data_IF_749744928626
#
_entry.id   IF_749744928626
#
_cell.length_a   1.000
_cell.length_b   1.000
_cell.length_c   1.000
_cell.angle_alpha   90.00
_cell.angle_beta   90.00
_cell.angle_gamma   90.00
#
_symmetry.space_group_name_H-M   'P 1'
#
loop_
_entity.id
_entity.type
_entity.pdbx_description
1 polymer ?
#
# COMPACT_ATOMS: atom_id res chain seq x y z
N UNK A 1 23.42 3.57 -2.11
CA UNK A 1 23.09 3.45 -3.49
C UNK A 1 21.73 3.02 -4.18
N UNK A 2 20.63 2.15 -3.23
CA UNK A 2 19.30 2.01 -3.76
C UNK A 2 18.28 3.38 -3.68
N UNK A 3 19.17 4.47 -3.01
CA UNK A 3 17.96 5.49 -2.60
C UNK A 3 18.29 6.50 -3.52
N UNK A 4 19.40 6.60 -3.74
CA UNK A 4 19.60 7.69 -5.42
C UNK A 4 19.17 7.31 -6.60
N UNK A 5 19.41 5.90 -6.62
CA UNK A 5 18.73 5.66 -7.69
C UNK A 5 16.77 5.46 -7.50
N UNK A 6 16.61 5.00 -6.62
CA UNK A 6 14.84 4.86 -6.24
C UNK A 6 14.48 5.93 -6.59
N UNK A 7 15.14 7.23 -6.13
CA UNK A 7 14.67 8.95 -5.93
C UNK A 7 14.85 8.98 -7.73
N UNK A 8 15.92 9.04 -8.35
CA UNK A 8 15.89 9.55 -9.78
C UNK A 8 14.80 8.43 -10.39
N UNK A 9 14.15 7.29 -10.74
CA UNK A 9 13.22 6.29 -11.15
C UNK A 9 11.87 6.84 -10.05
N UNK A 10 12.02 7.98 -9.57
CA UNK A 10 10.73 8.00 -8.87
C UNK A 10 10.48 9.60 -9.32
N UNK A 11 11.17 10.50 -9.78
CA UNK A 11 11.65 11.73 -10.59
C UNK A 11 10.98 11.08 -11.89
N UNK A 12 11.45 10.56 -12.43
CA UNK A 12 11.17 9.65 -13.76
C UNK A 12 9.72 9.03 -14.05
N UNK A 13 9.12 8.10 -13.02
CA UNK A 13 7.98 8.03 -13.04
C UNK A 13 6.93 9.08 -12.81
N UNK A 14 6.84 10.39 -11.70
CA UNK A 14 6.30 10.93 -11.69
C UNK A 14 6.34 11.85 -12.37
N UNK A 15 7.53 12.15 -13.52
CA UNK A 15 7.98 13.29 -14.63
C UNK A 15 6.25 12.12 -15.79
N UNK A 16 6.61 10.68 -15.94
CA UNK A 16 5.76 10.52 -16.98
C UNK A 16 4.40 10.42 -16.18
N UNK A 17 4.37 10.49 -15.31
CA UNK A 17 2.75 10.31 -14.19
C UNK A 17 2.22 11.75 -14.92
N UNK A 18 3.17 12.73 -14.83
CA UNK A 18 2.13 14.07 -14.94
C UNK A 18 2.06 14.49 -16.14
N UNK A 19 2.75 13.64 -17.06
CA UNK A 19 2.53 14.26 -18.56
C UNK A 19 1.26 12.96 -18.75
N UNK A 20 1.44 11.89 -18.52
CA UNK A 20 0.20 10.95 -18.94
C UNK A 20 -1.28 11.76 -18.39
N UNK A 21 -1.17 12.56 -17.43
CA UNK A 21 -2.86 13.37 -16.51
C UNK A 21 -2.72 14.66 -17.55
N UNK A 22 -1.44 15.48 -17.63
CA UNK A 22 -1.67 16.58 -18.76
C UNK A 22 -2.34 15.72 -19.61
N UNK A 23 -2.31 14.86 -20.62
CA UNK A 23 -2.84 14.12 -21.79
C UNK A 23 -4.48 13.91 -21.45
N UNK A 24 -4.73 13.63 -20.36
CA UNK A 24 -6.27 13.41 -20.15
C UNK A 24 -6.54 14.92 -19.64
N UNK A 25 -5.78 16.18 -19.88
CA UNK A 25 -6.54 17.04 -19.20
C UNK A 25 -7.10 17.80 -20.60
N UNK A 26 -6.90 17.38 -21.76
CA UNK A 26 -7.62 17.73 -23.21
C UNK A 26 -8.89 17.91 -23.43
N UNK A 27 -9.64 18.54 -24.04
CA UNK A 27 -10.88 19.40 -24.35
C UNK A 27 -11.58 17.91 -24.63
N UNK A 28 -11.65 17.18 -24.64
CA UNK A 28 -11.99 15.77 -25.35
C UNK A 28 -12.44 14.97 -24.17
N UNK A 29 -11.57 15.13 -22.66
CA UNK A 29 -11.41 14.53 -21.89
C UNK A 29 -12.58 15.21 -21.00
N UNK A 30 -12.49 16.63 -21.17
CA UNK A 30 -13.61 17.91 -20.81
C UNK A 30 -14.92 17.50 -20.68
N UNK A 31 -14.90 17.20 -22.29
CA UNK A 31 -16.17 16.96 -22.36
C UNK A 31 -16.62 15.32 -21.89
N UNK A 32 -16.13 14.64 -21.89
CA UNK A 32 -16.38 13.32 -20.83
C UNK A 32 -16.93 13.34 -19.67
N UNK A 33 -16.29 14.72 -18.87
CA UNK A 33 -16.78 14.40 -17.56
C UNK A 33 -17.53 15.89 -17.34
N UNK A 34 -18.27 16.14 -18.61
CA UNK A 34 -19.68 17.46 -18.26
C UNK A 34 -19.05 18.16 -16.98
N UNK A 35 -17.83 18.82 -17.49
CA UNK A 35 -17.04 20.21 -16.79
C UNK A 35 -18.23 21.32 -16.85
N UNK A 36 -18.97 22.42 -16.04
CA UNK A 36 -18.99 23.43 -16.18
C UNK A 36 -17.92 24.53 -16.91
N UNK A 37 -17.91 25.19 -17.44
CA UNK A 37 -16.87 26.20 -18.45
C UNK A 37 -16.45 27.09 -16.60
N UNK A 38 -16.93 27.63 -16.01
CA UNK A 38 -16.75 27.98 -14.98
C UNK A 38 -15.76 27.27 -14.29
N UNK A 39 -15.93 25.84 -13.36
CA UNK A 39 -14.89 25.20 -12.81
C UNK A 39 -13.81 24.33 -13.91
N UNK A 40 -14.10 24.54 -14.95
CA UNK A 40 -12.66 24.53 -15.93
C UNK A 40 -11.94 25.67 -15.95
N UNK A 41 -12.18 26.47 -16.03
CA UNK A 41 -11.80 27.88 -15.81
C UNK A 41 -10.93 28.06 -14.35
N UNK A 42 -11.29 27.67 -13.31
CA UNK A 42 -10.34 27.18 -11.50
C UNK A 42 -9.57 26.54 -12.26
N UNK A 43 -10.15 25.13 -12.45
CA UNK A 43 -9.15 23.91 -13.02
C UNK A 43 -7.68 24.13 -13.58
N UNK A 44 -7.82 25.34 -14.81
CA UNK A 44 -6.63 25.81 -15.55
C UNK A 44 -5.48 26.53 -15.08
N UNK A 45 -6.48 26.76 -13.41
CA UNK A 45 -5.49 28.15 -13.21
C UNK A 45 -4.67 27.10 -12.05
N UNK A 46 -5.01 26.27 -11.32
CA UNK A 46 -4.42 25.01 -10.36
C UNK A 46 -3.48 23.94 -11.00
N UNK A 47 -4.03 22.76 -11.92
CA UNK A 47 -3.71 22.20 -12.73
C UNK A 47 -2.29 22.10 -12.75
N UNK A 48 -1.43 22.83 -13.50
CA UNK A 48 -0.47 23.15 -13.87
C UNK A 48 0.53 23.21 -12.71
N UNK A 49 0.48 23.80 -11.91
CA UNK A 49 1.49 23.85 -10.54
C UNK A 49 0.83 22.63 -10.28
N UNK A 50 0.19 21.52 -10.00
CA UNK A 50 -0.38 20.46 -9.60
C UNK A 50 0.62 19.53 -10.24
N UNK A 51 0.42 19.33 -12.05
CA UNK A 51 1.02 18.29 -12.75
C UNK A 51 2.35 18.70 -12.50
N UNK A 52 3.04 19.82 -12.20
CA UNK A 52 4.51 20.28 -11.97
C UNK A 52 4.99 19.82 -10.84
N UNK A 53 4.25 19.70 -9.98
CA UNK A 53 4.53 19.28 -8.30
C UNK A 53 5.08 17.88 -8.07
N UNK A 54 4.07 17.25 -9.19
CA UNK A 54 3.78 15.46 -9.36
C UNK A 54 5.02 14.89 -9.26
N UNK A 55 6.26 15.30 -10.27
CA UNK A 55 7.74 14.43 -9.81
C UNK A 55 8.47 14.85 -8.32
N UNK A 56 8.08 15.64 -8.27
CA UNK A 56 8.70 16.32 -6.64
C UNK A 56 8.32 15.56 -5.52
N UNK A 57 6.67 15.41 -5.50
CA UNK A 57 5.58 14.61 -4.39
C UNK A 57 6.40 13.02 -4.88
N UNK A 58 6.73 12.40 -5.75
CA UNK A 58 6.86 11.03 -6.02
C UNK A 58 8.27 11.07 -5.33
N UNK A 59 9.56 11.53 -5.36
CA UNK A 59 10.64 11.92 -4.75
C UNK A 59 10.12 11.79 -3.08
N UNK A 60 9.79 12.48 -2.79
CA UNK A 60 9.13 12.72 -1.73
C UNK A 60 9.21 11.15 -0.93
N UNK A 61 7.95 10.70 -1.52
CA UNK A 61 7.34 9.61 -0.73
C UNK A 61 8.19 8.70 -1.15
N UNK A 62 9.50 8.52 -2.40
CA UNK A 62 10.44 7.29 -2.52
C UNK A 62 11.42 7.64 -1.07
N UNK A 63 11.56 8.93 -0.63
CA UNK A 63 12.68 9.02 -0.02
C UNK A 63 12.18 8.96 1.07
N UNK A 64 11.07 9.18 1.78
CA UNK A 64 10.14 8.42 2.84
C UNK A 64 9.82 7.14 3.00
N UNK A 65 9.43 6.56 2.42
CA UNK A 65 9.94 5.25 2.18
C UNK A 65 11.32 4.57 2.54
N UNK A 66 11.96 5.03 2.18
CA UNK A 66 13.90 4.73 2.52
C UNK A 66 13.92 4.95 3.73
N UNK A 67 13.90 6.52 4.16
CA UNK A 67 14.00 6.91 5.99
C UNK A 67 13.13 5.67 6.45
N UNK A 68 11.94 5.24 6.56
CA UNK A 68 11.06 4.34 7.14
C UNK A 68 12.03 3.22 7.21
N UNK A 69 12.29 2.60 6.65
CA UNK A 69 12.90 1.24 5.77
C UNK A 69 14.36 1.40 6.25
N UNK A 70 15.17 2.52 6.80
CA UNK A 70 16.26 2.46 7.21
C UNK A 70 15.97 2.03 8.94
N UNK A 71 14.98 2.20 9.19
CA UNK A 71 14.28 2.40 10.87
C UNK A 71 14.66 3.35 11.26
N UNK A 72 14.48 4.83 10.71
CA UNK A 72 14.38 5.74 11.39
C UNK A 72 12.94 6.84 11.05
N UNK A 73 12.03 5.53 11.88
CA UNK A 73 10.16 5.91 11.64
C UNK A 73 10.15 7.72 12.27
N UNK A 74 10.83 7.99 13.56
CA UNK A 74 10.71 9.14 13.86
C UNK A 74 11.13 10.27 13.35
N UNK A 75 12.13 10.44 12.59
CA UNK A 75 12.81 11.28 11.18
C UNK A 75 11.30 11.21 10.37
N UNK A 76 11.27 10.56 10.12
CA UNK A 76 10.13 10.19 8.96
C UNK A 76 8.77 10.75 9.55
N UNK A 77 8.15 10.52 10.97
CA UNK A 77 7.35 10.67 11.57
C UNK A 77 7.04 12.45 11.90
N UNK A 78 8.23 12.94 11.81
CA UNK A 78 8.50 14.54 12.46
C UNK A 78 8.98 15.35 10.84
N UNK A 79 8.76 14.50 10.06
CA UNK A 79 9.02 14.78 8.71
C UNK A 79 7.62 14.86 8.12
N UNK A 80 7.20 13.89 7.95
CA UNK A 80 5.38 13.74 7.39
C UNK A 80 5.05 14.91 7.98
N UNK A 81 4.84 14.90 9.55
CA UNK A 81 4.24 16.23 10.00
C UNK A 81 4.63 17.47 9.47
N UNK A 82 5.52 18.04 9.59
CA UNK A 82 6.03 18.95 8.78
C UNK A 82 5.43 19.76 7.27
N UNK A 83 5.50 18.39 6.50
CA UNK A 83 4.90 18.91 5.05
C UNK A 83 3.67 18.97 5.35
N UNK A 84 2.76 18.34 6.39
CA UNK A 84 0.99 18.72 6.24
C UNK A 84 0.78 20.02 7.12
N UNK A 85 1.99 20.34 7.74
CA UNK A 85 1.74 21.61 8.29
C UNK A 85 2.06 22.61 7.26
N UNK A 86 2.97 22.70 6.41
CA UNK A 86 3.78 23.24 5.46
C UNK A 86 2.26 23.17 4.31
N UNK A 87 1.68 22.28 3.79
CA UNK A 87 1.02 22.32 3.10
C UNK A 87 -0.34 23.15 3.90
N UNK A 88 -1.04 23.28 4.59
CA UNK A 88 -2.08 23.61 5.53
C UNK A 88 -1.82 25.30 5.73
N UNK A 89 -0.27 25.49 5.91
CA UNK A 89 0.08 27.09 5.87
C UNK A 89 -0.10 27.58 4.57
N UNK A 90 0.65 27.11 3.48
CA UNK A 90 0.66 27.26 2.28
C UNK A 90 -0.78 27.67 1.56
N UNK A 91 -1.70 26.92 2.02
CA UNK A 91 -3.09 27.14 1.53
C UNK A 91 -3.22 27.73 2.37
N UNK A 92 -3.63 28.07 3.37
CA UNK A 92 -4.00 29.41 4.19
C UNK A 92 -3.48 30.57 3.95
N UNK A 93 -2.10 30.90 3.25
CA UNK A 93 -1.28 31.75 2.49
C UNK A 93 -1.90 32.14 1.46
N UNK A 94 -2.24 30.93 0.83
CA UNK A 94 -3.16 31.37 -0.87
C UNK A 94 -4.67 31.79 -0.81
N UNK A 95 -5.17 31.44 0.13
CA UNK A 95 -6.49 32.08 0.17
C UNK A 95 -6.53 32.94 0.89
N UNK A 96 -5.11 33.94 1.62
CA UNK A 96 -5.23 35.17 2.19
C UNK A 96 -4.83 36.45 0.94
N UNK A 97 -3.72 35.50 -0.30
CA UNK A 97 -2.82 36.32 -1.51
C UNK A 97 -4.34 36.60 -2.19
N UNK A 98 -4.81 35.67 -2.49
CA UNK A 98 -5.54 35.60 -3.50
C UNK A 98 -7.10 36.71 -4.01
N UNK A 99 -6.65 37.66 -4.57
CA UNK A 99 -8.17 38.56 -5.46
C UNK A 99 -8.80 37.57 -6.04
N UNK A 100 -10.10 36.63 -5.83
CA UNK A 100 -11.37 36.18 -6.76
C UNK A 100 -10.50 34.86 -6.42
N UNK A 101 -11.40 34.00 -7.15
CA UNK A 101 -11.77 32.58 -6.42
C UNK A 101 -10.55 32.01 -7.90
N UNK A 102 -10.05 32.84 -8.83
CA UNK A 102 -9.11 32.44 -9.90
C UNK A 102 -7.84 32.28 -9.52
N UNK A 103 -7.24 33.37 -8.60
CA UNK A 103 -5.92 34.01 -7.90
C UNK A 103 -6.18 32.83 -6.78
N UNK A 104 -6.95 32.67 -5.95
CA UNK A 104 -6.80 31.85 -4.91
C UNK A 104 -6.37 30.25 -5.21
N UNK A 105 -6.97 29.75 -6.41
CA UNK A 105 -6.39 28.17 -6.52
C UNK A 105 -5.47 28.58 -7.45
N UNK A 106 -4.85 29.71 -8.00
CA UNK A 106 -3.29 29.82 -8.55
C UNK A 106 -2.96 29.94 -7.34
N UNK A 107 -2.67 30.56 -6.73
CA UNK A 107 -1.78 30.24 -5.16
C UNK A 107 -1.80 29.18 -4.59
N UNK A 108 -3.10 28.39 -4.71
CA UNK A 108 -3.35 27.20 -3.78
C UNK A 108 -1.85 25.86 -4.73
N UNK A 109 -2.10 26.04 -5.61
CA UNK A 109 -1.22 25.40 -7.29
C UNK A 109 0.11 25.71 -7.07
N UNK A 110 0.31 27.39 -6.63
CA UNK A 110 1.95 27.66 -6.56
C UNK A 110 2.34 26.74 -5.09
N UNK A 111 1.59 27.08 -4.31
CA UNK A 111 2.27 26.84 -2.49
C UNK A 111 2.18 25.08 -2.63
N UNK A 112 1.61 24.58 -3.12
CA UNK A 112 1.41 22.85 -3.17
C UNK A 112 2.85 22.66 -4.20
N UNK A 113 3.19 23.07 -4.99
CA UNK A 113 4.65 23.21 -5.85
C UNK A 113 5.71 23.42 -5.25
N UNK A 114 5.56 24.73 -4.52
CA UNK A 114 6.99 25.11 -3.37
C UNK A 114 7.31 24.25 -2.69
N UNK A 115 6.05 23.83 -1.68
CA UNK A 115 6.02 22.67 -0.31
C UNK A 115 7.05 21.50 -1.23
N UNK A 116 6.12 20.56 -2.52
CA UNK A 116 6.72 19.75 -3.24
C UNK A 116 8.04 20.10 -3.30
N UNK A 117 8.93 20.52 -3.62
CA UNK A 117 9.94 20.36 -4.23
C UNK A 117 10.95 21.00 -2.88
N UNK A 118 10.27 21.44 -1.86
CA UNK A 118 11.00 21.69 -0.50
C UNK A 118 11.07 20.41 -0.50
N UNK A 119 10.26 20.01 0.37
CA UNK A 119 9.66 18.34 0.51
C UNK A 119 11.18 17.25 -0.21
N UNK A 120 11.06 17.40 -1.15
CA UNK A 120 11.74 16.60 -2.47
C UNK A 120 13.12 16.83 -1.56
N UNK A 121 13.45 18.07 -2.08
CA UNK A 121 15.34 18.67 -1.30
C UNK A 121 15.53 18.33 -0.29
N UNK A 122 14.64 18.46 0.89
CA UNK A 122 14.89 17.86 2.27
C UNK A 122 14.93 16.38 2.47
N UNK A 123 14.08 15.71 1.59
CA UNK A 123 14.26 13.96 1.39
C UNK A 123 15.46 13.42 1.03
N UNK A 124 15.93 14.29 0.07
CA UNK A 124 17.31 14.01 -0.52
C UNK A 124 18.59 14.17 0.54
N UNK A 125 18.23 15.32 1.13
CA UNK A 125 19.20 15.61 2.51
C UNK A 125 18.96 14.34 3.02
N UNK A 126 17.75 14.04 3.94
CA UNK A 126 17.62 13.07 4.86
C UNK A 126 17.94 11.97 4.42
N UNK A 127 18.16 11.60 3.27
CA UNK A 127 18.17 10.09 2.82
C UNK A 127 19.76 9.95 2.61
N UNK A 128 20.84 11.04 2.67
CA UNK A 128 22.14 11.07 2.16
C UNK A 128 22.72 11.09 3.79
N UNK A 129 22.32 11.98 4.62
CA UNK A 129 23.09 12.14 5.72
C UNK A 129 22.34 11.15 7.13
N UNK A 130 21.33 10.44 6.63
CA UNK A 130 21.16 9.70 8.06
C UNK A 130 21.41 7.99 8.18
N UNK A 131 22.38 7.77 8.92
CA UNK A 131 22.96 6.41 9.58
C UNK A 131 21.72 5.47 9.56
N UNK A 132 21.44 4.72 8.84
CA UNK A 132 20.47 3.32 9.13
C UNK A 132 20.85 2.82 10.76
N UNK A 133 20.15 2.30 11.29
CA UNK A 133 19.38 2.09 12.64
C UNK A 133 20.70 0.58 13.07
N UNK A 134 21.68 0.79 13.75
CA UNK A 134 22.96 0.12 14.18
C UNK A 134 23.75 0.21 13.25
N UNK A 135 24.17 1.31 12.43
CA UNK A 135 25.38 1.44 11.61
C UNK A 135 26.08 2.72 11.79
N UNK A 136 27.23 2.86 11.91
CA UNK A 136 28.18 4.28 12.60
C UNK A 136 28.55 5.24 11.37
N UNK A 137 28.23 4.75 10.14
CA UNK A 137 28.16 5.55 8.67
C UNK A 137 26.92 5.93 8.08
N UNK A 138 26.73 7.01 7.69
CA UNK A 138 25.67 7.40 6.52
C UNK A 138 25.47 6.82 5.62
N UNK A 139 24.88 6.34 4.90
CA UNK A 139 24.29 5.75 2.94
C UNK A 139 25.51 6.59 2.45
N UNK A 140 26.71 6.52 2.25
CA UNK A 140 27.37 7.14 1.46
C UNK A 140 26.97 7.12 -0.03
N UNK A 141 26.55 8.54 -0.81
CA UNK A 141 26.87 8.10 -1.90
C UNK A 141 27.38 7.66 -3.15
N UNK A 142 28.00 6.09 -2.55
CA UNK A 142 28.93 5.32 -3.46
C UNK A 142 27.92 5.15 -4.80
N UNK A 143 28.70 6.34 -5.99
CA UNK A 143 27.81 6.56 -6.77
C UNK A 143 28.72 5.41 -7.88
N UNK A 144 29.88 4.05 -7.61
CA UNK A 144 30.40 2.97 -8.26
C UNK A 144 30.11 2.03 -8.20
N UNK A 145 29.11 1.36 -6.93
CA UNK A 145 28.62 0.32 -7.37
C UNK A 145 27.19 0.33 -8.19
N UNK A 146 27.18 1.75 -8.34
CA UNK A 146 25.76 1.60 -9.73
C UNK A 146 25.65 0.29 -10.84
N UNK A 147 27.21 -0.09 -11.14
CA UNK A 147 27.66 -1.05 -11.65
C UNK A 147 27.69 -2.24 -11.44
N UNK A 148 27.03 -2.78 -10.58
CA UNK A 148 27.04 -4.00 -9.97
C UNK A 148 25.66 -4.55 -9.29
N UNK A 149 24.79 -3.78 -10.21
CA UNK A 149 22.77 -4.58 -10.09
C UNK A 149 23.01 -5.68 -11.38
N UNK A 150 22.92 -6.82 -11.51
CA UNK A 150 22.80 -7.67 -12.43
C UNK A 150 21.50 -7.28 -13.11
N UNK A 151 21.44 -7.10 -14.33
CA UNK A 151 19.82 -6.68 -15.56
C UNK A 151 18.46 -7.84 -14.47
N UNK A 152 19.19 -9.31 -14.04
CA UNK A 152 17.86 -10.05 -13.45
C UNK A 152 17.44 -9.07 -12.08
N UNK A 153 18.38 -8.68 -11.49
CA UNK A 153 17.87 -8.26 -10.11
C UNK A 153 17.24 -6.84 -10.43
N UNK A 154 17.10 -6.09 -11.27
CA UNK A 154 16.87 -4.59 -11.64
C UNK A 154 15.12 -5.22 -12.12
N UNK A 155 15.32 -6.29 -13.31
CA UNK A 155 13.68 -6.36 -13.89
C UNK A 155 12.99 -6.87 -12.52
N UNK A 156 13.45 -7.84 -11.98
CA UNK A 156 12.95 -8.02 -10.64
C UNK A 156 12.25 -6.84 -9.92
N UNK A 157 13.08 -6.05 -9.47
CA UNK A 157 12.37 -4.69 -8.53
C UNK A 157 11.68 -3.85 -9.75
N UNK A 158 11.42 -3.96 -10.80
CA UNK A 158 10.55 -3.60 -11.63
C UNK A 158 9.30 -4.18 -11.74
N UNK A 159 9.30 -5.27 -11.84
CA UNK A 159 8.05 -6.23 -12.06
C UNK A 159 7.50 -5.97 -10.33
N UNK A 160 8.07 -5.85 -9.52
CA UNK A 160 7.55 -5.40 -7.96
C UNK A 160 6.71 -4.28 -8.05
N UNK A 161 7.81 -3.68 -8.72
CA UNK A 161 7.55 -1.97 -8.46
C UNK A 161 5.25 -2.05 -9.91
N UNK A 162 5.75 -2.70 -10.94
CA UNK A 162 4.76 -2.52 -11.60
C UNK A 162 3.32 -3.66 -11.18
N UNK A 163 3.46 -4.46 -10.09
CA UNK A 163 2.51 -4.92 -9.48
C UNK A 163 2.06 -4.22 -8.17
N UNK A 164 2.50 -3.51 -7.84
CA UNK A 164 1.98 -1.99 -6.94
C UNK A 164 1.51 -1.55 -7.61
N UNK A 165 1.75 -0.85 -8.63
CA UNK A 165 1.60 0.08 -9.62
C UNK A 165 0.18 -0.34 -10.07
N UNK A 166 -0.35 -1.81 -10.88
CA UNK A 166 -1.74 -2.15 -10.96
C UNK A 166 -2.73 -2.29 -9.71
N UNK A 167 -1.57 -2.90 -8.68
CA UNK A 167 -3.18 -2.80 -7.80
C UNK A 167 -3.31 -1.55 -7.09
N UNK A 168 -2.77 -0.37 -6.98
CA UNK A 168 -2.86 0.85 -6.64
C UNK A 168 -3.93 1.61 -7.88
N UNK A 169 -3.43 0.99 -8.83
CA UNK A 169 -4.61 1.42 -10.15
C UNK A 169 -6.07 0.90 -10.27
N UNK A 170 -6.12 -0.42 -9.80
CA UNK A 170 -6.92 -1.17 -9.37
C UNK A 170 -8.05 -0.71 -8.07
N UNK A 171 -7.32 -0.45 -7.33
CA UNK A 171 -7.66 0.76 -5.93
C UNK A 171 -8.30 1.51 -5.79
N UNK A 172 -7.79 2.92 -6.94
CA UNK A 172 -8.24 4.15 -7.27
C UNK A 172 -9.41 3.77 -8.37
N UNK A 173 -9.28 3.08 -9.08
CA UNK A 173 -10.41 2.71 -10.05
C UNK A 173 -11.72 2.18 -9.23
N UNK A 174 -11.82 1.81 -8.01
CA UNK A 174 -12.96 1.01 -7.99
C UNK A 174 -13.20 2.50 -6.79
N UNK A 175 -12.57 3.51 -6.60
CA UNK A 175 -13.28 4.70 -5.86
C UNK A 175 -13.75 5.62 -7.18
N UNK A 176 -12.84 5.57 -8.46
CA UNK A 176 -13.30 6.19 -9.27
C UNK A 176 -14.94 5.71 -9.41
N UNK A 177 -15.18 4.20 -10.19
CA UNK A 177 -16.30 4.38 -10.57
C UNK A 177 -17.48 4.39 -9.45
N UNK A 178 -16.91 4.38 -8.02
CA UNK A 178 -17.83 4.58 -7.16
C UNK A 178 -18.49 5.69 -7.38
N UNK A 179 -17.42 6.91 -7.36
CA UNK A 179 -18.69 8.41 -7.69
C UNK A 179 -18.47 9.05 -8.81
N UNK A 180 -18.37 7.68 -10.32
CA UNK A 180 -18.46 8.24 -11.76
C UNK A 180 -20.21 7.73 -11.24
N UNK A 181 -20.79 6.41 -10.93
CA UNK A 181 -21.77 5.90 -10.00
C UNK A 181 -22.42 6.87 -9.20
N UNK A 182 -21.46 7.57 -8.33
CA UNK A 182 -22.66 8.49 -7.49
C UNK A 182 -23.11 9.47 -7.94
N UNK A 183 -21.97 9.94 -9.14
CA UNK A 183 -22.50 11.59 -9.83
C UNK A 183 -23.37 11.63 -10.98
N UNK A 184 -23.70 10.43 -11.54
CA UNK A 184 -24.51 10.00 -12.74
C UNK A 184 -25.57 10.17 -11.67
N UNK A 185 -25.74 9.22 -10.85
CA UNK A 185 -27.35 8.98 -10.57
C UNK A 185 -27.92 9.45 -9.17
N UNK A 186 -26.90 10.15 -8.57
CA UNK A 186 -27.57 11.04 -7.05
C UNK A 186 -27.90 12.30 -7.67
N UNK A 187 -28.49 12.82 -6.41
CA UNK A 187 -28.73 14.22 -6.21
C UNK A 187 -27.10 14.93 -5.58
N UNK A 188 -26.99 16.36 -5.80
CA UNK A 188 -26.13 16.71 -5.84
C UNK A 188 -25.61 16.36 -3.99
N UNK A 189 -26.73 16.78 -3.36
CA UNK A 189 -26.85 16.32 -1.41
C UNK A 189 -26.37 14.78 -1.60
N UNK A 190 -26.19 13.61 -2.29
CA UNK A 190 -25.97 12.52 -2.38
C UNK A 190 -24.69 12.40 -2.61
N UNK A 191 -23.84 13.02 -3.50
CA UNK A 191 -22.27 13.49 -3.97
C UNK A 191 -21.55 14.12 -2.70
N UNK A 192 -21.97 15.00 -2.30
CA UNK A 192 -21.74 15.54 -1.22
C UNK A 192 -21.63 14.44 0.17
N UNK A 193 -22.38 13.67 0.76
CA UNK A 193 -22.83 12.79 1.37
C UNK A 193 -21.88 11.51 1.09
N UNK A 194 -21.28 11.29 -0.21
CA UNK A 194 -20.58 10.15 -0.55
C UNK A 194 -19.36 11.29 0.20
N UNK A 195 -18.89 12.55 -0.31
CA UNK A 195 -17.71 13.10 0.09
C UNK A 195 -17.14 13.14 1.35
N UNK A 196 -18.39 13.24 2.46
CA UNK A 196 -18.05 13.25 3.57
C UNK A 196 -17.65 11.79 4.29
N UNK A 197 -18.52 10.48 3.48
CA UNK A 197 -17.90 9.52 3.62
C UNK A 197 -16.47 8.67 3.34
N UNK A 198 -16.21 9.12 2.10
CA UNK A 198 -14.69 9.12 1.93
C UNK A 198 -14.24 9.70 2.38
N UNK A 199 -13.95 10.95 3.17
CA UNK A 199 -13.26 11.57 4.49
C UNK A 199 -13.00 11.35 5.75
N UNK A 200 -14.02 10.53 6.04
CA UNK A 200 -14.14 9.81 7.25
C UNK A 200 -13.73 8.17 6.95
N UNK A 201 -13.43 7.59 5.95
CA UNK A 201 -13.17 6.18 5.90
C UNK A 201 -11.54 6.24 5.61
N UNK A 202 -11.29 7.75 5.21
CA UNK A 202 -9.70 8.02 5.08
C UNK A 202 -9.06 8.64 5.91
N UNK A 203 -9.68 8.89 7.26
CA UNK A 203 -8.93 9.19 8.45
C UNK A 203 -8.53 8.12 9.30
N UNK A 204 -10.03 6.94 9.23
CA UNK A 204 -9.31 5.84 9.61
C UNK A 204 -8.31 5.08 9.04
N UNK A 205 -8.02 5.19 7.99
CA UNK A 205 -7.29 4.41 7.15
C UNK A 205 -5.69 5.21 7.33
N UNK A 206 -5.83 6.32 7.66
CA UNK A 206 -4.62 6.97 7.65
C UNK A 206 -4.12 6.74 8.85
N UNK A 207 -4.78 6.62 10.19
CA UNK A 207 -4.75 6.01 11.17
C UNK A 207 -3.93 4.66 11.70
N UNK A 208 -4.66 3.84 10.86
CA UNK A 208 -4.05 2.30 10.84
C UNK A 208 -3.20 2.33 9.88
N UNK A 209 -3.03 2.86 8.85
CA UNK A 209 -1.31 2.88 8.32
C UNK A 209 -0.07 3.32 9.18
N UNK A 210 -0.24 3.56 10.26
CA UNK A 210 0.94 3.90 11.19
C UNK A 210 1.36 2.02 11.09
N UNK A 211 0.30 1.50 11.87
CA UNK A 211 0.56 -0.51 12.26
C UNK A 211 0.91 -0.70 10.98
N UNK A 212 0.74 -0.65 9.93
CA UNK A 212 0.81 -1.30 8.48
C UNK A 212 2.61 -0.99 8.33
N UNK A 213 2.67 0.35 8.44
CA UNK A 213 3.96 0.75 8.62
C UNK A 213 5.22 0.32 9.72
N UNK A 214 4.72 -0.01 10.40
CA UNK A 214 5.27 -0.96 11.58
C UNK A 214 5.36 -2.27 11.22
N UNK A 215 4.34 -2.90 10.66
CA UNK A 215 4.05 -4.35 10.22
C UNK A 215 5.30 -4.55 8.90
N UNK A 216 5.35 -3.46 8.25
CA UNK A 216 6.39 -3.52 7.23
C UNK A 216 8.11 -3.49 7.27
N UNK A 217 8.22 -2.66 8.54
CA UNK A 217 9.60 -1.94 8.98
C UNK A 217 10.05 -3.61 9.26
N UNK A 218 9.86 -3.57 10.40
CA UNK A 218 9.95 -4.68 11.93
C UNK A 218 9.88 -6.00 10.86
N UNK A 219 8.75 -6.43 10.60
CA UNK A 219 8.30 -7.64 9.41
C UNK A 219 9.46 -8.13 8.78
N UNK A 220 10.14 -7.11 7.47
CA UNK A 220 10.43 -7.14 6.83
C UNK A 220 11.65 -7.59 6.98
N UNK A 221 12.20 -7.32 8.41
CA UNK A 221 13.72 -7.39 9.23
C UNK A 221 13.53 -8.71 9.82
N UNK A 222 12.46 -9.14 10.69
CA UNK A 222 12.32 -10.31 11.12
C UNK A 222 12.07 -11.30 10.15
N UNK A 223 11.72 -11.09 9.08
CA UNK A 223 11.42 -11.75 7.77
C UNK A 223 12.85 -12.46 6.80
N UNK A 224 13.69 -11.32 7.14
CA UNK A 224 14.93 -11.60 6.39
C UNK A 224 16.15 -11.75 7.35
N UNK A 225 15.57 -12.16 8.27
CA UNK A 225 16.22 -12.83 9.88
C UNK A 225 16.27 -14.15 9.81
N UNK A 226 14.94 -14.33 9.15
CA UNK A 226 14.72 -15.88 9.33
C UNK A 226 13.75 -16.04 10.69
N UNK A 227 13.82 -15.04 11.35
CA UNK A 227 12.61 -15.19 12.80
C UNK A 227 11.24 -15.15 12.46
N UNK A 228 10.72 -16.42 12.34
CA UNK A 228 9.48 -16.57 12.00
C UNK A 228 9.00 -16.60 13.20
N UNK A 229 9.12 -17.09 14.32
CA UNK A 229 8.19 -16.56 15.46
C UNK A 229 7.67 -15.65 16.30
N UNK A 230 8.69 -14.73 16.08
CA UNK A 230 8.51 -13.57 16.03
C UNK A 230 7.96 -12.16 15.16
N UNK A 231 8.28 -12.41 14.01
CA UNK A 231 6.90 -12.30 13.06
C UNK A 231 5.73 -13.10 12.92
N UNK A 232 5.02 -14.09 13.67
CA UNK A 232 4.08 -14.24 13.81
C UNK A 232 3.54 -13.67 14.73
N UNK A 233 4.18 -13.47 16.43
CA UNK A 233 3.71 -12.61 17.33
C UNK A 233 3.54 -11.24 17.09
N UNK A 234 4.37 -10.81 16.19
CA UNK A 234 4.05 -9.20 16.14
C UNK A 234 2.90 -9.08 14.82
N UNK A 235 2.34 -10.52 14.08
CA UNK A 235 1.31 -10.80 13.42
C UNK A 235 0.17 -10.79 14.28
N UNK A 236 0.13 -11.02 14.83
CA UNK A 236 -1.32 -10.80 16.17
C UNK A 236 -1.35 -9.80 16.82
N UNK A 237 -0.42 -9.03 17.34
CA UNK A 237 -0.08 -8.16 18.16
C UNK A 237 -0.47 -6.95 17.27
N UNK A 238 0.07 -6.52 16.21
CA UNK A 238 -0.41 -5.51 14.90
C UNK A 238 -2.31 -5.34 14.80
N UNK A 239 -2.11 -6.95 14.07
CA UNK A 239 -3.73 -7.20 13.86
C UNK A 239 -4.97 -7.12 14.87
N UNK A 240 -4.69 -7.06 16.11
CA UNK A 240 -5.16 -6.82 17.19
C UNK A 240 -5.35 -5.59 17.52
N UNK A 241 -4.56 -4.79 17.62
CA UNK A 241 -4.43 -3.23 17.59
C UNK A 241 -4.75 -2.39 16.36
N UNK A 242 -4.93 -2.54 15.45
CA UNK A 242 -5.49 -2.46 14.58
C UNK A 242 -7.08 -2.99 14.65
N UNK A 243 -7.41 -3.83 14.89
CA UNK A 243 -9.08 -4.09 14.77
C UNK A 243 -9.77 -3.21 15.62
N UNK A 244 -8.65 -3.24 17.22
CA UNK A 244 -9.01 -2.81 18.31
C UNK A 244 -9.75 -1.32 17.80
N UNK A 245 -8.52 -0.75 17.03
CA UNK A 245 -8.34 1.10 16.37
C UNK A 245 -9.97 0.95 15.45
N UNK A 246 -10.31 0.08 14.79
CA UNK A 246 -11.21 0.06 14.06
C UNK A 246 -12.39 -0.19 14.68
N UNK A 247 -12.63 -0.52 15.88
CA UNK A 247 -13.91 -0.68 16.42
C UNK A 247 -13.90 0.34 17.38
N UNK A 248 -13.07 1.51 17.42
CA UNK A 248 -12.87 3.02 18.64
C UNK A 248 -13.68 3.20 17.31
N UNK A 249 -12.85 3.34 15.98
CA UNK A 249 -13.64 4.58 15.06
C UNK A 249 -15.30 3.96 15.23
N UNK A 250 -15.60 2.79 15.09
CA UNK A 250 -16.67 2.70 15.00
C UNK A 250 -18.09 3.13 16.04
N UNK A 251 -17.51 2.97 17.35
CA UNK A 251 -18.20 3.28 18.21
C UNK A 251 -17.89 4.70 18.75
N UNK A 252 -17.24 5.96 18.22
CA UNK A 252 -16.74 6.67 17.53
C UNK A 252 -17.78 7.32 17.15
N UNK A 253 -18.10 7.03 15.50
CA UNK A 253 -19.01 6.84 13.98
C UNK A 253 -20.52 6.78 15.13
N UNK A 254 -20.86 5.67 15.91
CA UNK A 254 -22.26 5.37 16.45
C UNK A 254 -22.51 6.78 17.71
N UNK A 255 -21.62 7.17 18.08
CA UNK A 255 -21.77 8.39 19.18
C UNK A 255 -21.99 9.81 18.77
N UNK A 256 -20.97 9.93 17.41
CA UNK A 256 -21.04 11.22 16.98
C UNK A 256 -22.12 11.01 16.24
N UNK A 257 -23.39 10.49 15.42
CA UNK A 257 -24.02 10.13 14.81
C UNK A 257 -24.58 11.55 14.80
N UNK A 258 -24.94 12.64 15.31
CA UNK A 258 -25.84 13.78 15.19
C UNK A 258 -24.52 14.92 15.83
N UNK A 259 -23.71 15.13 15.65
CA UNK A 259 -22.76 16.25 15.86
C UNK A 259 -21.45 15.82 14.98
N UNK A 260 -20.95 14.78 14.48
CA UNK A 260 -20.21 14.62 13.16
C UNK A 260 -20.94 15.32 11.76
N UNK A 261 -21.71 14.46 11.30
CA UNK A 261 -22.51 15.19 9.74
C UNK A 261 -22.30 16.75 10.15
N UNK A 262 -22.56 17.16 11.09
CA UNK A 262 -22.99 18.90 11.52
C UNK A 262 -21.74 19.69 11.02
N UNK A 263 -20.56 18.84 11.80
CA UNK A 263 -19.34 19.60 11.11
C UNK A 263 -18.84 19.97 9.60
N UNK A 264 -19.33 18.38 8.59
CA UNK A 264 -19.12 18.87 7.59
C UNK A 264 -19.74 19.55 6.45
N UNK A 265 -21.09 19.74 6.79
CA UNK A 265 -21.94 20.11 6.64
C UNK A 265 -23.39 20.84 6.87
N UNK A 266 -23.97 22.17 6.64
CA UNK A 266 -25.50 22.76 7.08
C UNK A 266 -26.21 22.51 6.26
N UNK A 267 -26.18 21.77 4.95
CA UNK A 267 -27.34 21.28 4.32
C UNK A 267 -28.06 20.18 4.85
N UNK A 268 -28.72 20.25 5.17
CA UNK A 268 -30.36 19.30 5.45
C UNK A 268 -30.47 18.50 4.90
N UNK A 269 -30.54 18.61 3.34
CA UNK A 269 -30.55 17.26 2.74
C UNK A 269 -29.21 16.38 2.41
N UNK A 270 -28.02 16.95 2.43
CA UNK A 270 -26.56 16.36 2.57
C UNK A 270 -27.15 15.26 3.89
N UNK A 271 -27.59 16.11 4.75
CA UNK A 271 -27.09 15.12 6.14
C UNK A 271 -28.81 14.13 5.75
N UNK A 272 -29.51 14.38 5.43
CA UNK A 272 -30.77 13.13 5.36
C UNK A 272 -29.93 11.99 4.57
N UNK A 273 -29.20 12.49 3.32
CA UNK A 273 -29.26 11.52 2.29
C UNK A 273 -27.75 10.63 3.08
N UNK A 274 -26.86 11.33 3.84
CA UNK A 274 -25.91 10.60 4.65
C UNK A 274 -26.50 9.45 5.86
N UNK A 275 -27.33 10.08 6.47
CA UNK A 275 -28.22 9.06 7.79
C UNK A 275 -29.47 8.14 7.12
N UNK A 276 -30.26 8.76 5.93
CA UNK A 276 -31.82 8.77 5.89
C UNK A 276 -31.24 7.26 4.74
N UNK A 277 -30.17 6.82 3.71
CA UNK A 277 -29.81 6.28 2.51
C UNK A 277 -29.14 5.03 3.80
N UNK A 278 -28.53 4.67 5.45
CA UNK A 278 -27.91 3.87 5.67
C UNK A 278 -26.30 3.52 5.25
N UNK A 279 -26.06 4.52 4.27
CA UNK A 279 -24.76 4.77 4.05
C UNK A 279 -23.82 4.42 5.51
N UNK A 280 -24.31 5.46 6.80
CA UNK A 280 -23.66 5.67 7.37
C UNK A 280 -23.83 3.66 8.78
N UNK A 281 -24.48 3.21 8.40
CA UNK A 281 -24.18 1.94 9.24
C UNK A 281 -23.24 1.14 8.64
N UNK A 282 -23.15 1.38 6.83
CA UNK A 282 -22.37 0.48 6.52
C UNK A 282 -21.08 1.08 6.55
N UNK A 283 -20.92 2.25 6.89
CA UNK A 283 -19.53 2.85 7.21
C UNK A 283 -19.38 2.66 8.55
N UNK A 284 -20.08 2.78 9.52
CA UNK A 284 -19.98 2.14 10.88
C UNK A 284 -19.21 0.49 10.97
N UNK A 285 -19.83 -0.01 10.40
CA UNK A 285 -19.31 -1.45 10.30
C UNK A 285 -18.56 -1.87 9.67
N UNK A 286 -17.71 -0.91 8.62
CA UNK A 286 -16.68 -0.72 7.69
C UNK A 286 -15.19 -1.11 8.36
N UNK A 287 -15.58 -0.24 9.56
CA UNK A 287 -14.68 0.30 10.32
C UNK A 287 -13.05 -0.88 10.73
N UNK A 288 -13.25 -1.87 11.32
CA UNK A 288 -12.81 -3.01 12.34
C UNK A 288 -12.27 -3.77 11.02
N UNK A 289 -13.20 -3.90 9.70
CA UNK A 289 -12.45 -4.61 8.60
C UNK A 289 -11.96 -4.26 7.70
N UNK A 290 -11.53 -2.71 7.62
CA UNK A 290 -11.16 -1.85 6.71
C UNK A 290 -9.64 -1.86 8.11
N UNK A 291 -9.56 -1.29 9.02
CA UNK A 291 -8.63 -1.10 9.67
C UNK A 291 -7.60 -3.21 9.31
N UNK A 292 -8.54 -4.06 9.95
CA UNK A 292 -7.62 -5.20 9.42
C UNK A 292 -6.97 -5.43 8.23
N UNK A 293 -7.37 -4.75 7.22
CA UNK A 293 -6.99 -4.80 5.63
C UNK A 293 -5.75 -3.73 5.98
N UNK A 294 -5.44 -3.02 6.41
CA UNK A 294 -4.36 -2.11 6.14
C UNK A 294 -3.47 -2.76 6.95
N UNK A 295 -3.64 -2.89 7.71
CA UNK A 295 -2.65 -4.40 8.74
C UNK A 295 -2.10 -5.06 8.05
N UNK A 296 -2.83 -5.66 7.51
CA UNK A 296 -2.47 -7.01 6.59
C UNK A 296 -1.60 -6.57 5.72
N UNK A 297 -2.15 -5.75 4.91
CA UNK A 297 -1.12 -4.92 3.70
C UNK A 297 -0.03 -4.84 4.19
N UNK A 298 0.34 -4.64 5.08
CA UNK A 298 1.92 -3.85 5.97
C UNK A 298 3.06 -5.46 5.94
N UNK A 299 2.13 -6.70 6.27
CA UNK A 299 2.78 -7.70 6.45
C UNK A 299 3.08 -8.10 5.40
N UNK A 300 2.12 -8.21 4.47
CA UNK A 300 2.09 -9.18 3.10
C UNK A 300 3.27 -7.79 2.11
N UNK A 301 3.70 -6.75 2.37
CA UNK A 301 4.64 -5.74 2.03
C UNK A 301 5.88 -5.94 2.89
N UNK A 302 6.00 -6.67 3.96
CA UNK A 302 6.90 -6.95 4.92
C UNK A 302 7.50 -8.23 4.34
N UNK A 303 6.79 -9.21 3.68
CA UNK A 303 7.24 -10.28 2.45
C UNK A 303 7.52 -10.47 1.22
N UNK A 304 7.57 -9.40 0.79
CA UNK A 304 7.72 -8.94 -0.48
C UNK A 304 6.57 -9.80 -1.75
N UNK A 305 5.64 -9.99 -0.88
CA UNK A 305 4.64 -10.71 -1.55
C UNK A 305 3.56 -9.80 -2.25
N UNK A 306 4.29 -9.28 -3.55
CA UNK A 306 3.45 -8.01 -4.44
C UNK A 306 2.31 -8.19 -5.23
N UNK A 307 3.39 -9.30 -6.44
CA UNK A 307 2.15 -10.11 -7.23
C UNK A 307 0.71 -10.81 -6.53
N UNK A 308 1.17 -11.58 -5.33
CA UNK A 308 -0.26 -12.02 -4.84
C UNK A 308 -1.00 -10.71 -4.21
N UNK A 309 -1.03 -10.00 -3.97
CA UNK A 309 -1.81 -8.85 -3.45
C UNK A 309 -2.33 -8.12 -4.98
N UNK A 310 -1.49 -7.98 -5.91
CA UNK A 310 -2.35 -7.51 -7.12
C UNK A 310 -3.58 -8.29 -7.57
N UNK A 311 -2.92 -9.69 -7.86
CA UNK A 311 -4.27 -10.64 -8.00
C UNK A 311 -5.38 -10.57 -7.32
N UNK A 312 -5.36 -10.78 -5.59
CA UNK A 312 -6.19 -10.55 -4.82
C UNK A 312 -6.85 -9.16 -5.24
N UNK A 313 -6.34 -8.32 -5.89
CA UNK A 313 -7.03 -6.58 -6.11
C UNK A 313 -7.57 -6.85 -6.90
N UNK A 314 -7.20 -7.36 -8.06
CA UNK A 314 -7.83 -7.63 -9.60
C UNK A 314 -8.91 -8.26 -9.03
N UNK A 315 -9.09 -9.49 -8.72
CA UNK A 315 -9.98 -10.61 -8.48
C UNK A 315 -11.07 -9.65 -7.52
N UNK A 316 -10.99 -9.34 -6.67
CA UNK A 316 -11.26 -8.63 -5.90
C UNK A 316 -12.32 -7.72 -6.63
N UNK A 317 -11.79 -7.00 -7.32
CA UNK A 317 -12.65 -5.49 -8.24
C UNK A 317 -13.50 -6.20 -8.92
N UNK A 318 -12.63 -7.48 -9.74
CA UNK A 318 -13.87 -7.61 -11.02
C UNK A 318 -14.67 -8.77 -10.27
N UNK A 319 -14.40 -9.52 -9.47
CA UNK A 319 -15.34 -10.38 -9.26
C UNK A 319 -16.34 -10.77 -8.14
N UNK A 320 -16.05 -9.36 -6.84
CA UNK A 320 -16.82 -9.36 -6.04
C UNK A 320 -17.20 -7.45 -6.20
N UNK A 321 -16.45 -6.44 -6.35
CA UNK A 321 -17.04 -5.01 -6.70
C UNK A 321 -17.45 -4.81 -7.48
N UNK A 322 -17.63 -5.02 -8.73
CA UNK A 322 -18.32 -5.00 -9.80
C UNK A 322 -19.52 -5.77 -9.90
N UNK A 323 -19.52 -6.60 -9.55
CA UNK A 323 -21.01 -7.50 -9.50
C UNK A 323 -21.59 -7.26 -8.28
N UNK A 324 -20.85 -6.78 -7.23
CA UNK A 324 -21.95 -6.46 -5.65
C UNK A 324 -22.54 -4.74 -6.20
N UNK A 325 -21.56 -4.10 -6.61
CA UNK A 325 -22.06 -2.85 -7.25
C UNK A 325 -22.85 -2.71 -8.16
N UNK A 326 -22.82 -3.37 -8.95
CA UNK A 326 -24.05 -3.49 -9.71
C UNK A 326 -25.48 -4.55 -9.47
N UNK A 327 -25.14 -5.46 -8.15
CA UNK A 327 -26.32 -6.16 -7.75
C UNK A 327 -27.26 -5.28 -6.55
N UNK A 328 -26.21 -4.45 -5.70
CA UNK A 328 -27.01 -3.74 -4.52
C UNK A 328 -27.25 -2.43 -5.19
N UNK A 329 -27.50 -2.13 -6.45
CA UNK A 329 -27.67 -1.09 -6.79
C UNK A 329 -28.59 -0.95 -8.04
N UNK A 330 -29.77 -2.34 -7.73
CA UNK A 330 -30.84 -2.58 -8.55
C UNK A 330 -31.85 -2.74 -7.30
N UNK A 331 -33.39 -2.15 -7.77
CA UNK A 331 -33.31 -1.18 -9.24
C UNK A 331 -33.08 0.00 -9.19
N UNK A 332 -32.53 0.93 -7.91
CA UNK A 332 -32.50 1.94 -8.14
C UNK A 332 -31.03 2.10 -7.35
N UNK A 333 -30.06 3.13 -7.77
CA UNK A 333 -28.90 3.40 -7.15
C UNK A 333 -28.73 4.12 -6.06
N UNK A 334 -28.44 3.58 -4.95
CA UNK A 334 -28.01 4.35 -3.62
C UNK A 334 -26.58 4.27 -2.75
N UNK A 335 -26.48 5.04 -2.12
CA UNK A 335 -25.03 5.28 -1.82
C UNK A 335 -24.86 3.92 -0.71
N UNK A 336 -25.77 3.81 0.02
CA UNK A 336 -25.58 2.50 0.84
C UNK A 336 -25.41 1.03 -0.32
N UNK A 337 -26.01 1.34 -0.97
CA UNK A 337 -25.04 0.32 -2.48
C UNK A 337 -23.68 0.48 -2.29
N UNK A 338 -23.45 1.73 -3.00
CA UNK A 338 -22.12 1.56 -3.27
C UNK A 338 -21.17 1.24 -2.40
N UNK A 339 -21.32 1.79 -0.80
CA UNK A 339 -20.34 1.30 0.02
C UNK A 339 -20.19 -0.08 0.62
N UNK A 340 -21.53 -0.76 -0.18
CA UNK A 340 -21.81 -2.22 0.45
C UNK A 340 -20.65 -2.95 -0.56
N UNK A 341 -20.66 -2.19 -1.21
CA UNK A 341 -19.68 -3.02 -2.80
C UNK A 341 -18.14 -2.99 -2.29
N UNK A 342 -17.73 -1.52 -2.13
CA UNK A 342 -16.64 -1.14 -1.30
C UNK A 342 -16.27 -2.09 0.22
N UNK A 343 -16.92 -2.18 0.62
CA UNK A 343 -17.42 -3.05 2.23
C UNK A 343 -17.11 -4.77 1.51
N UNK A 344 -17.50 -5.31 0.52
CA UNK A 344 -17.75 -6.24 -0.04
C UNK A 344 -15.96 -6.60 -0.27
N UNK A 345 -15.61 -5.32 -1.19
CA UNK A 345 -14.05 -5.33 -1.55
C UNK A 345 -13.13 -5.98 -0.48
N UNK A 346 -13.28 -5.07 0.42
CA UNK A 346 -12.50 -5.12 1.79
C UNK A 346 -12.46 -6.02 2.71
N UNK A 347 -13.66 -7.00 2.45
CA UNK A 347 -13.74 -8.19 3.24
C UNK A 347 -13.33 -9.57 2.57
N UNK A 348 -13.21 -8.87 1.11
CA UNK A 348 -12.80 -10.36 0.57
C UNK A 348 -11.18 -10.32 0.24
N UNK A 349 -10.58 -8.97 0.91
CA UNK A 349 -8.88 -8.48 0.93
C UNK A 349 -8.79 -9.11 1.85
N UNK A 350 -9.36 -8.74 3.20
CA UNK A 350 -9.32 -9.69 4.67
C UNK A 350 -9.04 -10.98 4.20
N UNK A 351 -10.20 -11.84 3.92
CA UNK A 351 -10.04 -12.91 4.20
C UNK A 351 -8.56 -13.58 3.30
N UNK A 352 -8.26 -13.07 1.98
CA UNK A 352 -7.09 -13.40 1.50
C UNK A 352 -5.72 -13.53 1.98
N UNK A 353 -5.95 -11.82 2.87
CA UNK A 353 -4.41 -11.24 3.40
C UNK A 353 -4.32 -11.91 4.83
N UNK A 354 -5.64 -12.17 5.46
CA UNK A 354 -5.42 -13.25 6.60
C UNK A 354 -4.84 -14.60 6.65
N UNK A 355 -5.54 -15.34 5.17
CA UNK A 355 -5.10 -16.45 5.07
C UNK A 355 -3.66 -16.30 4.57
N UNK A 356 -3.03 -15.40 4.34
CA UNK A 356 -1.56 -15.81 3.97
C UNK A 356 -0.84 -15.01 4.75
N UNK A 357 -1.16 -14.12 5.74
CA UNK A 357 -0.32 -13.92 6.96
C UNK A 357 -0.28 -15.11 8.59
N UNK A 358 -1.73 -15.71 8.31
CA UNK A 358 -1.98 -16.38 9.54
C UNK A 358 -2.12 -18.34 8.74
N UNK A 359 -1.63 -18.93 7.80
CA UNK A 359 -1.87 -19.86 7.65
C UNK A 359 -0.44 -20.66 6.54
N UNK A 360 0.13 -19.14 5.57
CA UNK A 360 0.88 -19.74 4.76
C UNK A 360 1.85 -19.05 5.37
N UNK A 361 2.21 -17.70 6.29
CA UNK A 361 3.41 -17.56 6.89
C UNK A 361 4.42 -18.28 7.84
N UNK A 362 3.02 -19.31 8.47
CA UNK A 362 3.62 -19.72 9.73
C UNK A 362 3.88 -21.40 9.33
N UNK A 363 4.18 -21.65 7.74
CA UNK A 363 4.34 -22.79 7.19
C UNK A 363 5.36 -22.51 6.30
N UNK A 364 6.21 -21.78 6.63
CA UNK A 364 7.30 -20.82 5.82
C UNK A 364 8.51 -21.69 7.04
N UNK A 365 9.61 -22.40 5.74
CA UNK A 365 10.67 -23.32 6.72
C UNK A 365 11.69 -21.83 6.54
N UNK A 366 11.88 -20.91 7.56
CA UNK A 366 12.49 -19.57 6.97
C UNK A 366 14.45 -20.90 8.14
N UNK A 367 15.23 -20.84 7.52
CA UNK A 367 16.47 -20.86 8.15
C UNK A 367 16.76 -20.18 9.01
N UNK A 368 17.07 -19.28 10.24
CA UNK A 368 17.85 -18.79 10.82
C UNK A 368 18.74 -18.27 10.34
N UNK A 369 19.46 -17.33 10.03
CA UNK A 369 20.89 -16.56 9.91
C UNK A 369 21.26 -16.40 11.22
N UNK A 370 22.22 -17.58 11.55
CA UNK A 370 23.32 -17.04 12.11
C UNK A 370 24.00 -16.16 12.38
N UNK A 371 23.84 -15.43 13.65
CA UNK A 371 24.55 -13.96 13.91
C UNK A 371 25.71 -14.31 14.05
N UNK A 372 26.22 -15.17 14.09
CA UNK A 372 27.52 -16.15 14.90
C UNK A 372 28.77 -15.46 13.62
N UNK A 373 29.59 -14.64 13.73
CA UNK A 373 30.45 -14.19 12.70
C UNK A 373 31.48 -15.44 11.94
N UNK A 374 31.05 -16.45 11.26
CA UNK A 374 31.80 -17.00 10.19
C UNK A 374 31.58 -16.31 9.06
N UNK A 375 32.49 -15.31 8.99
CA UNK A 375 33.40 -15.11 7.88
C UNK A 375 33.55 -16.45 6.86
N UNK A 376 32.90 -17.06 6.20
CA UNK A 376 33.58 -17.31 5.04
C UNK A 376 34.25 -16.14 3.94
N UNK A 377 35.24 -16.15 4.82
CA UNK A 377 36.27 -14.78 3.75
C UNK A 377 36.85 -15.92 2.80
N UNK A 378 36.32 -15.88 1.28
CA UNK A 378 37.21 -16.17 0.68
C UNK A 378 38.00 -14.64 0.13
N UNK A 379 39.37 -15.12 0.72
CA UNK A 379 40.33 -13.94 0.76
C UNK A 379 40.61 -13.03 -0.15
N UNK A 380 40.74 -11.74 -0.03
CA UNK A 380 41.19 -10.67 -0.73
C UNK A 380 41.82 -9.70 0.91
N UNK A 381 42.66 -9.39 0.83
CA UNK A 381 43.37 -8.81 2.17
C UNK A 381 42.89 -7.27 2.10
N UNK A 382 43.44 -7.11 3.68
CA UNK A 382 43.23 -5.16 4.23
C UNK A 382 41.95 -5.02 4.28
N UNK A 383 41.58 -5.00 5.52
CA UNK A 383 40.96 -4.18 6.53
C UNK A 383 40.33 -4.47 7.68
N UNK A 384 40.76 -4.14 8.72
CA UNK A 384 40.26 -4.32 10.45
C UNK A 384 38.91 -3.94 10.69
N UNK A 385 37.92 -4.18 10.48
CA UNK A 385 36.59 -3.52 11.21
C UNK A 385 35.58 -4.36 12.15
N UNK A 386 35.54 -3.99 13.50
CA UNK A 386 35.20 -5.11 14.42
C UNK A 386 33.74 -4.64 14.38
N UNK A 387 32.95 -6.27 14.95
CA UNK A 387 31.64 -6.16 14.58
C UNK A 387 30.74 -5.82 15.51
N UNK A 388 29.89 -5.13 15.35
CA UNK A 388 28.70 -4.66 16.24
C UNK A 388 28.27 -5.06 16.95
N UNK A 389 27.83 -5.57 17.97
CA UNK A 389 26.42 -6.28 18.89
C UNK A 389 25.54 -5.57 18.92
N UNK A 390 24.53 -6.50 18.92
CA UNK A 390 22.89 -5.99 18.40
C UNK A 390 21.87 -6.23 20.06
N UNK A 391 21.22 -5.65 20.16
CA UNK A 391 20.25 -5.34 21.55
C UNK A 391 18.52 -6.18 20.89
N UNK A 392 18.35 -7.02 21.78
CA UNK A 392 16.77 -7.74 21.24
C UNK A 392 15.72 -6.32 21.56
N UNK A 393 15.40 -6.52 20.16
CA UNK A 393 13.71 -5.89 19.89
C UNK A 393 12.76 -5.63 20.88
N UNK A 394 12.81 -7.04 21.56
CA UNK A 394 11.37 -6.97 22.00
C UNK A 394 12.04 -7.01 23.50
N UNK A 395 11.21 -6.30 25.03
CA UNK A 395 11.41 -6.54 26.12
C UNK A 395 11.31 -8.46 26.47
N UNK A 396 12.38 -9.07 26.85
CA UNK A 396 11.91 -10.17 27.52
C UNK A 396 11.98 -10.21 28.54
N UNK A 397 10.96 -11.85 28.51
CA UNK A 397 10.88 -12.13 29.94
C UNK A 397 12.43 -12.82 30.20
N UNK A 398 12.93 -12.29 31.18
CA UNK A 398 13.92 -13.39 31.92
C UNK A 398 13.29 -14.57 32.81
N UNK A 399 13.88 -15.52 32.33
CA UNK A 399 13.65 -16.96 33.62
C UNK A 399 14.66 -17.18 32.99
N UNK A 400 15.90 -17.60 33.73
CA UNK A 400 17.09 -18.41 34.46
C UNK A 400 16.97 -19.78 34.03
N UNK A 401 17.59 -20.45 33.14
CA UNK A 401 17.94 -21.64 33.55
C UNK A 401 19.71 -22.09 33.03
N UNK A 402 20.23 -23.17 33.44
CA UNK A 402 21.75 -23.54 33.67
C UNK A 402 22.39 -23.98 31.74
N UNK A 403 23.45 -23.89 31.75
CA UNK A 403 24.73 -24.41 31.53
C UNK A 403 25.13 -25.99 31.25
N UNK A 404 25.41 -26.46 30.31
CA UNK A 404 26.67 -27.43 30.06
C UNK A 404 27.17 -27.86 29.10
N UNK A 405 28.67 -27.74 28.91
CA UNK A 405 29.29 -27.81 27.90
C UNK A 405 29.82 -28.93 26.61
N UNK A 406 29.82 -28.85 25.86
CA UNK A 406 30.99 -30.14 25.20
C UNK A 406 31.45 -30.13 23.90
N UNK A 407 32.58 -30.06 23.92
CA UNK A 407 33.80 -30.01 22.88
C UNK A 407 33.89 -30.61 21.83
N UNK A 408 34.54 -31.11 20.63
CA UNK A 408 34.08 -31.16 19.04
C UNK A 408 34.95 -32.16 19.16
N UNK A 409 34.76 -33.20 17.89
CA UNK A 409 35.76 -34.31 17.49
C UNK A 409 35.84 -34.38 16.03
N UNK A 410 37.08 -34.03 15.83
CA UNK A 410 36.98 -34.13 13.87
C UNK A 410 37.14 -35.09 13.25
N UNK A 411 36.70 -35.12 11.62
CA UNK A 411 37.24 -35.73 10.88
C UNK A 411 36.99 -35.03 9.33
N UNK A 412 38.00 -34.93 8.82
CA UNK A 412 38.28 -34.47 7.04
C UNK A 412 38.11 -35.36 6.54
N UNK A 413 37.26 -35.17 5.09
CA UNK A 413 37.89 -35.22 4.25
C UNK A 413 36.95 -34.72 2.94
N UNK A 414 37.59 -33.86 2.17
CA UNK A 414 37.79 -33.52 0.91
C UNK A 414 36.71 -32.81 0.01
N UNK A 415 36.94 -31.69 -0.50
CA UNK A 415 36.05 -30.84 -1.25
C UNK A 415 36.26 -31.49 -2.96
N UNK A 416 34.61 -31.24 -3.33
CA UNK A 416 34.88 -31.33 -5.44
C UNK A 416 34.52 -30.05 -5.97
N UNK A 417 34.69 -28.93 -6.22
CA UNK A 417 34.11 -27.66 -6.56
C UNK A 417 33.60 -27.93 -7.64
N UNK A 418 32.23 -27.52 -7.90
CA UNK A 418 31.96 -26.53 -9.00
C UNK A 418 30.24 -26.04 -8.90
N UNK A 419 30.49 -24.51 -8.81
CA UNK A 419 29.41 -23.42 -8.84
C UNK A 419 28.16 -24.30 -9.72
N UNK A 420 27.21 -23.78 -9.42
CA UNK A 420 25.62 -23.55 -9.58
C UNK A 420 24.99 -22.87 -8.55
N UNK A 421 23.96 -22.11 -9.13
CA UNK A 421 23.26 -21.02 -8.86
C UNK A 421 21.90 -21.13 -7.37
N UNK A 422 21.78 -20.53 -7.28
CA UNK A 422 20.57 -20.19 -5.59
C UNK A 422 19.90 -21.71 -5.97
N UNK A 423 19.50 -22.80 -5.77
CA UNK A 423 18.72 -23.80 -5.62
C UNK A 423 17.82 -23.43 -4.23
N UNK A 424 16.78 -22.32 -4.55
CA UNK A 424 15.81 -22.79 -3.06
C UNK A 424 15.00 -23.75 -3.71
N UNK A 425 15.01 -24.92 -3.33
CA UNK A 425 14.51 -26.28 -3.25
C UNK A 425 12.89 -25.82 -2.91
N UNK A 426 11.88 -25.39 -3.63
CA UNK A 426 10.72 -25.17 -3.36
C UNK A 426 10.12 -26.70 -3.03
N UNK A 427 10.33 -27.67 -2.01
CA UNK A 427 9.99 -28.78 -1.95
C UNK A 427 8.49 -28.87 -1.38
N UNK A 428 7.47 -28.82 -2.43
CA UNK A 428 6.51 -29.43 -1.79
C UNK A 428 5.17 -27.96 -1.38
N UNK A 429 4.83 -27.20 -2.53
CA UNK A 429 3.36 -27.05 -3.28
C UNK A 429 3.67 -25.63 -4.05
N UNK A 430 3.63 -26.05 -5.09
CA UNK A 430 3.47 -24.99 -6.26
C UNK A 430 2.89 -23.69 -6.09
N UNK A 431 2.92 -22.31 -6.34
CA UNK A 431 2.37 -21.58 -6.35
C UNK A 431 0.93 -21.58 -7.64
N UNK A 432 -0.17 -21.33 -6.98
CA UNK A 432 -1.54 -21.56 -7.48
C UNK A 432 -1.27 -20.47 -8.96
N UNK A 433 -1.08 -21.56 -9.90
CA UNK A 433 -1.95 -20.60 -11.01
C UNK A 433 -2.73 -21.46 -11.63
N UNK A 434 -4.04 -20.76 -11.67
CA UNK A 434 -4.79 -20.75 -12.32
C UNK A 434 -5.66 -20.21 -13.40
N UNK A 435 -5.38 -19.85 -14.74
CA UNK A 435 -6.92 -19.87 -15.51
C UNK A 435 -6.70 -21.22 -16.11
N UNK A 436 -5.86 -21.84 -15.94
CA UNK A 436 -5.95 -23.08 -17.12
C UNK A 436 -6.18 -24.51 -16.61
N UNK A 437 -6.72 -24.33 -15.10
CA UNK A 437 -7.55 -25.59 -14.45
C UNK A 437 -8.79 -25.24 -14.67
N UNK A 438 -9.32 -23.95 -14.94
CA UNK A 438 -10.84 -23.75 -14.91
C UNK A 438 -11.30 -24.31 -16.39
N UNK A 439 -10.43 -24.07 -17.88
CA UNK A 439 -10.59 -24.42 -19.04
C UNK A 439 -10.44 -26.56 -19.07
N UNK A 440 -9.47 -27.27 -18.37
CA UNK A 440 -9.70 -28.63 -17.91
C UNK A 440 -10.80 -29.10 -17.19
N UNK A 441 -11.57 -28.22 -16.44
CA UNK A 441 -12.78 -28.57 -15.89
C UNK A 441 -13.80 -28.38 -17.09
N UNK A 442 -13.62 -27.47 -17.58
CA UNK A 442 -14.94 -27.38 -18.47
C UNK A 442 -14.94 -28.41 -20.48
N UNK A 443 -13.51 -28.86 -20.07
CA UNK A 443 -13.22 -29.83 -21.45
C UNK A 443 -13.86 -31.56 -20.86
N UNK A 444 -13.46 -31.55 -19.72
CA UNK A 444 -13.88 -33.08 -18.70
C UNK A 444 -15.40 -33.29 -18.92
N UNK A 445 -15.79 -32.09 -18.57
CA UNK A 445 -17.45 -32.23 -18.41
C UNK A 445 -17.62 -32.28 -19.84
N UNK A 446 -17.01 -31.76 -20.88
CA UNK A 446 -17.80 -32.29 -22.58
C UNK A 446 -17.71 -33.48 -22.91
N UNK A 447 -16.60 -34.26 -22.23
CA UNK A 447 -16.27 -35.50 -22.59
C UNK A 447 -17.02 -36.29 -21.33
N UNK A 448 -17.68 -36.07 -20.65
CA UNK A 448 -18.72 -37.10 -19.61
C UNK A 448 -19.96 -36.53 -20.33
N UNK A 449 -20.38 -35.90 -21.21
CA UNK A 449 -22.00 -35.67 -21.50
C UNK A 449 -22.13 -36.62 -23.02
N UNK A 450 -21.25 -37.04 -23.36
CA UNK A 450 -21.15 -38.36 -24.78
C UNK A 450 -22.20 -39.58 -24.11
N UNK A 451 -22.62 -39.71 -23.47
CA UNK A 451 -23.32 -40.91 -23.22
C UNK A 451 -24.67 -40.52 -22.58
N UNK A 452 -25.88 -40.35 -23.41
CA UNK A 452 -27.34 -40.48 -22.84
C UNK A 452 -27.45 -39.47 -24.47
N UNK A 453 -27.67 -41.01 -25.40
CA UNK A 453 -28.56 -40.18 -26.94
C UNK A 453 -30.17 -40.61 -26.51
N UNK A 454 -30.71 -40.17 -26.84
CA UNK A 454 -32.19 -40.77 -27.25
C UNK A 454 -32.39 -40.68 -28.12
N UNK A 455 -32.94 -41.60 -29.37
CA UNK A 455 -32.88 -41.70 -30.78
C UNK A 455 -33.91 -40.79 -31.19
N UNK A 456 -33.29 -40.49 -33.03
CA UNK A 456 -34.08 -39.92 -33.73
C UNK A 456 -34.98 -40.37 -33.64
N UNK A 457 -36.28 -39.16 -33.82
CA UNK A 457 -37.73 -39.48 -34.90
C UNK A 457 -38.54 -38.34 -34.60
N UNK A 458 -38.27 -37.77 -35.86
CA UNK A 458 -40.13 -37.43 -36.67
C UNK A 458 -40.43 -35.77 -36.05
N UNK A 459 -39.99 -35.15 -36.81
CA UNK A 459 -40.70 -33.64 -37.43
C UNK A 459 -40.52 -32.38 -36.31
#
# INVERSE_FOLDING_TARGET
MCAALAMALALVSGTASAIACAATLTPSARGAFRLTPEVAALANEMFPWVLGATPFAMAFESAMGTVCGIGRVETATRWSAGKAAADAAATLAALGLGRGDAAKMRWIGVGTFAVSVAQAGLGWWLVSTTTPRGWDEPLAPRATSARRLGAAETFGFLANGASMVARSILLQSSFFVAVVVAARNLEPSGLAAHHIVVSLWMVCSYVVDGFATCATVIGSRLFGAGRKDELVRLSHTLVAWGVVTGFVFSAALVAGESAIPSVFTRDAKTKEALLGSGVWRVLVLAQPINAAVFVYDGFIYATHSFSFVREVMATGVGLVFLPTLYLANRPLVSLKGIWTAKLALNAWRVAWLAGRVHVWLPRQEMSPRDDNGENESESDSDDDEEAAHYEPLLPGNESEEDVESVTPQTNDVQYESSLKPSKIKAKGLSPIRTPELAMARASSLRASAGEFAPSSSVL
#
